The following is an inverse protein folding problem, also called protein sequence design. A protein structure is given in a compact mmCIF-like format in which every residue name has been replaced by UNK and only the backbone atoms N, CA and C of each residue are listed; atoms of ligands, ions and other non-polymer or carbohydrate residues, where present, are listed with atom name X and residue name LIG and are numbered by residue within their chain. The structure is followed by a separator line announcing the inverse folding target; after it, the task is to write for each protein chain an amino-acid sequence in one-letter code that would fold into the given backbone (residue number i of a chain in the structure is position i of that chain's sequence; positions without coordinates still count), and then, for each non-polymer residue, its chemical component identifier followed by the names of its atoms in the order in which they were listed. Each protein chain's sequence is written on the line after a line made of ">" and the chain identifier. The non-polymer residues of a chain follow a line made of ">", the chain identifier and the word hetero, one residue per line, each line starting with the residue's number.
data_IF_814529822671
#
_entry.id   IF_814529822671
#
_cell.length_a   1.000
_cell.length_b   1.000
_cell.length_c   1.000
_cell.angle_alpha   90.00
_cell.angle_beta   90.00
_cell.angle_gamma   90.00
#
_symmetry.space_group_name_H-M   'P 1'
#
loop_
_entity.id
_entity.type
_entity.pdbx_description
1 polymer ?
#
# COMPACT_ATOMS: atom_id res chain seq x y z
N UNK A 1 -3.37 11.68 1.89
CA UNK A 1 -4.08 11.06 3.12
C UNK A 1 -4.92 9.82 2.90
N UNK A 2 -4.50 9.07 4.27
CA UNK A 2 -4.72 7.86 3.85
C UNK A 2 -6.48 7.56 4.00
N UNK A 3 -7.02 6.76 2.84
CA UNK A 3 -8.51 6.24 3.33
C UNK A 3 -9.07 5.21 4.08
N UNK A 4 -8.54 5.18 4.63
CA UNK A 4 -9.11 4.07 5.78
C UNK A 4 -9.25 4.71 7.00
N UNK A 5 -8.37 5.58 7.34
CA UNK A 5 -8.69 6.90 8.26
C UNK A 5 -9.50 7.74 8.26
N UNK A 6 -10.39 7.91 6.68
CA UNK A 6 -11.95 8.90 6.65
C UNK A 6 -12.90 8.25 7.38
N UNK A 7 -13.93 8.86 7.32
CA UNK A 7 -15.10 8.10 7.09
C UNK A 7 -16.05 8.50 6.46
N UNK A 8 -17.16 7.70 6.11
CA UNK A 8 -17.83 8.05 4.06
C UNK A 8 -18.02 9.56 4.03
N UNK A 9 -18.45 10.51 5.34
CA UNK A 9 -18.91 12.06 5.07
C UNK A 9 -17.61 12.92 4.65
N UNK A 10 -16.40 12.63 4.98
CA UNK A 10 -15.24 13.01 4.57
C UNK A 10 -14.91 12.57 3.25
N UNK A 11 -15.38 11.12 3.22
CA UNK A 11 -14.58 10.99 1.80
C UNK A 11 -15.46 11.33 0.61
N UNK A 12 -17.12 11.39 1.38
CA UNK A 12 -17.63 12.20 -0.14
C UNK A 12 -17.47 13.58 -0.37
N UNK A 13 -16.83 14.27 0.98
CA UNK A 13 -16.40 15.65 0.08
C UNK A 13 -14.75 15.93 -0.33
N UNK A 14 -14.23 14.70 -0.05
CA UNK A 14 -12.73 14.72 0.05
C UNK A 14 -12.55 14.40 -2.07
N UNK A 15 -13.82 13.29 -2.44
CA UNK A 15 -13.70 13.07 -3.80
C UNK A 15 -14.09 13.85 -4.88
N UNK A 16 -15.05 14.94 -3.99
CA UNK A 16 -15.06 16.07 -4.92
C UNK A 16 -13.77 16.80 -5.52
N UNK A 17 -12.57 16.78 -5.08
CA UNK A 17 -11.38 17.86 -5.10
C UNK A 17 -10.26 16.94 -5.12
N UNK A 18 -10.38 15.62 -4.56
CA UNK A 18 -9.21 14.79 -4.77
C UNK A 18 -9.43 13.54 -6.11
N UNK A 19 -8.70 14.10 -6.68
CA UNK A 19 -8.73 13.19 -8.00
C UNK A 19 -7.88 11.55 -9.06
N UNK A 20 -6.63 11.49 -7.97
CA UNK A 20 -5.99 10.42 -8.15
C UNK A 20 -5.90 9.76 -6.35
N UNK A 21 -5.81 8.49 -6.99
CA UNK A 21 -5.98 7.18 -5.72
C UNK A 21 -4.42 6.21 -5.92
N UNK A 22 -3.85 6.21 -5.26
CA UNK A 22 -3.24 5.43 -4.55
C UNK A 22 -3.18 3.98 -4.47
N UNK A 23 -2.90 3.02 -4.99
CA UNK A 23 -3.64 1.50 -4.47
C UNK A 23 -2.03 0.67 -4.58
N UNK A 24 -1.93 0.94 -3.37
CA UNK A 24 -0.23 -0.08 -2.75
C UNK A 24 -0.51 -1.44 -3.11
N UNK A 25 0.66 -2.12 -3.65
CA UNK A 25 0.57 -3.67 -4.05
C UNK A 25 1.71 -3.69 -3.28
N UNK A 26 1.64 -5.51 -2.91
CA UNK A 26 3.21 -5.93 -2.53
C UNK A 26 2.43 -7.42 -1.97
N UNK A 27 3.37 -8.05 -1.70
CA UNK A 27 3.58 -9.77 -1.46
C UNK A 27 3.78 -9.90 -0.11
N UNK A 28 3.68 -11.52 0.54
CA UNK A 28 4.08 -11.77 1.60
C UNK A 28 4.62 -13.14 0.87
N UNK A 29 5.96 -12.77 1.08
CA UNK A 29 6.46 -14.09 0.36
C UNK A 29 8.11 -13.82 1.25
N UNK A 30 9.20 -15.04 1.05
CA UNK A 30 9.99 -15.17 1.19
C UNK A 30 11.23 -14.62 0.48
N UNK A 31 12.02 -13.51 1.48
CA UNK A 31 12.99 -12.47 1.05
C UNK A 31 14.74 -12.75 1.64
N UNK A 32 15.09 -13.62 1.60
CA UNK A 32 16.51 -14.34 2.58
C UNK A 32 15.70 -14.62 3.85
N UNK A 33 16.69 -15.30 5.07
CA UNK A 33 16.70 -14.84 6.11
C UNK A 33 16.67 -13.95 7.27
N UNK A 34 17.24 -12.78 6.15
CA UNK A 34 17.62 -11.54 7.35
C UNK A 34 16.73 -10.72 6.86
N UNK A 35 15.17 -10.60 5.88
CA UNK A 35 14.49 -9.98 5.84
C UNK A 35 12.86 -10.55 5.80
N UNK A 36 12.38 -9.31 6.81
CA UNK A 36 10.91 -10.30 6.73
C UNK A 36 10.03 -10.16 5.38
N UNK A 37 8.98 -11.44 5.65
CA UNK A 37 7.84 -11.70 4.43
C UNK A 37 7.61 -10.81 3.93
N UNK A 38 7.01 -9.70 4.74
CA UNK A 38 6.21 -8.59 3.89
C UNK A 38 6.87 -7.36 3.89
N UNK A 39 8.49 -7.64 3.08
CA UNK A 39 9.17 -6.52 2.97
C UNK A 39 8.66 -5.74 1.65
N UNK A 40 8.34 -6.39 0.79
CA UNK A 40 7.23 -5.60 -0.37
C UNK A 40 6.43 -4.53 0.10
N UNK A 41 5.71 -5.36 0.91
CA UNK A 41 3.97 -4.29 1.78
C UNK A 41 4.67 -3.10 2.26
N UNK A 42 5.67 -3.60 2.86
CA UNK A 42 6.59 -1.97 3.79
C UNK A 42 7.25 -1.53 2.43
N UNK A 43 7.74 -1.54 1.86
CA UNK A 43 8.36 -0.55 1.00
C UNK A 43 7.46 0.06 0.26
N UNK A 44 6.15 -0.34 -0.62
CA UNK A 44 4.77 -0.25 -1.27
C UNK A 44 4.07 0.98 -0.62
N UNK A 45 4.10 0.84 0.41
CA UNK A 45 3.53 1.56 1.76
C UNK A 45 4.20 2.78 1.75
N UNK A 46 5.77 2.77 2.27
CA UNK A 46 6.43 3.85 2.14
C UNK A 46 6.86 4.69 1.30
N UNK A 47 6.67 4.18 -0.52
CA UNK A 47 6.59 4.85 -1.30
C UNK A 47 4.86 6.04 -1.39
N UNK A 48 4.08 4.90 -1.25
CA UNK A 48 2.95 5.61 -1.09
C UNK A 48 3.10 6.70 -0.49
N UNK A 49 3.31 6.56 0.78
CA UNK A 49 3.99 7.92 1.94
C UNK A 49 4.20 8.98 1.43
N UNK A 50 5.16 8.55 1.10
CA UNK A 50 6.30 9.64 -0.03
C UNK A 50 5.40 10.70 -0.98
N UNK A 51 4.67 9.92 -1.84
CA UNK A 51 4.10 10.20 -2.68
C UNK A 51 3.02 11.35 -2.40
N UNK A 52 2.52 10.91 -1.17
CA UNK A 52 1.43 11.79 -0.85
C UNK A 52 1.51 12.88 0.15
N UNK A 53 3.29 13.04 0.26
CA UNK A 53 3.43 14.69 0.44
C UNK A 53 3.75 15.60 -0.36
N UNK A 54 3.69 15.02 -1.87
CA UNK A 54 3.86 16.11 -2.69
C UNK A 54 2.92 15.71 -3.72
N UNK A 55 1.98 15.10 -3.60
CA UNK A 55 0.72 14.86 -4.58
C UNK A 55 -0.79 14.55 -3.42
N UNK A 56 -1.58 15.76 -3.97
CA UNK A 56 -2.95 15.44 -3.24
C UNK A 56 -3.46 14.18 -4.03
N UNK A 57 -3.76 13.46 -2.86
CA UNK A 57 -4.24 11.91 -3.63
C UNK A 57 -5.14 11.16 -1.90
N UNK A 58 -5.27 10.12 -2.30
CA UNK A 58 -5.85 9.40 -1.41
C UNK A 58 -5.16 8.02 -1.41
N UNK A 59 -4.62 7.63 -0.44
CA UNK A 59 -3.89 6.48 -0.31
C UNK A 59 -4.77 5.14 0.10
N UNK A 60 -4.73 4.09 -0.37
CA UNK A 60 -5.94 3.11 0.26
C UNK A 60 -4.92 1.97 0.48
N UNK A 61 -5.70 0.81 1.45
CA UNK A 61 -4.56 0.33 2.01
C UNK A 61 -3.73 -0.77 1.48
N UNK A 62 -2.76 -1.03 1.68
CA UNK A 62 -1.66 -2.23 0.96
C UNK A 62 -2.70 -3.22 0.74
N UNK A 63 -2.98 -3.83 -0.79
CA UNK A 63 -3.06 -5.28 -0.59
C UNK A 63 -1.83 -6.06 -0.91
N UNK A 64 -2.37 -7.13 0.00
CA UNK A 64 -0.72 -7.64 0.56
C UNK A 64 -0.51 -9.25 -0.22
N UNK A 65 -1.30 -9.22 -0.88
CA UNK A 65 -1.51 -10.85 -1.21
C UNK A 65 -1.10 -11.07 -2.99
N UNK A 66 0.09 -10.28 -3.56
CA UNK A 66 0.76 -10.70 -4.78
C UNK A 66 0.89 -12.16 -5.06
N UNK A 67 0.87 -12.30 -6.45
CA UNK A 67 1.82 -13.37 -6.87
C UNK A 67 3.28 -13.66 -5.92
N UNK A 68 3.23 -15.04 -5.77
CA UNK A 68 4.36 -15.29 -5.16
C UNK A 68 5.03 -16.65 -6.07
N UNK A 69 6.35 -16.98 -6.67
CA UNK A 69 6.62 -17.91 -7.20
C UNK A 69 6.54 -19.43 -6.77
N UNK A 70 6.78 -19.61 -5.11
CA UNK A 70 7.19 -20.78 -4.93
C UNK A 70 7.50 -20.52 -2.85
N UNK A 71 6.24 -21.47 -2.50
CA UNK A 71 6.60 -21.56 -1.02
C UNK A 71 7.78 -22.32 -0.40
N UNK A 72 8.19 -23.32 -1.32
CA UNK A 72 8.81 -24.53 -1.48
C UNK A 72 10.34 -24.19 -1.23
N UNK A 73 10.55 -22.83 -1.82
CA UNK A 73 12.08 -22.69 -1.76
C UNK A 73 12.61 -21.85 -0.62
N UNK A 74 11.43 -21.90 0.60
CA UNK A 74 11.75 -21.20 1.72
C UNK A 74 13.62 -21.11 1.82
N UNK A 75 14.57 -20.12 2.63
CA UNK A 75 13.90 -19.59 3.29
C UNK A 75 13.38 -18.20 2.97
#
# INVERSE_FOLDING_TARGET
>A
MKYQEQNSKEIKEIIEKVKVAILPLGAVEAHGPHLPLGTDNYLSERIAEKLSENVECLVFPTLPYGQVWSLEEFP
#
